data_IF_927880999921
#
_entry.id   IF_927880999921
#
_cell.length_a   1.000
_cell.length_b   1.000
_cell.length_c   1.000
_cell.angle_alpha   90.00
_cell.angle_beta   90.00
_cell.angle_gamma   90.00
#
_symmetry.space_group_name_H-M   'P 1'
#
loop_
_entity.id
_entity.type
_entity.pdbx_description
1 polymer ?
#
# COMPACT_ATOMS: atom_id res chain seq x y z
N UNK A 1 -35.95 8.48 31.62
CA UNK A 1 -34.73 8.06 31.19
C UNK A 1 -34.74 6.84 29.84
N UNK A 2 -35.81 6.61 29.38
CA UNK A 2 -35.76 5.74 28.15
C UNK A 2 -35.17 6.22 26.95
N UNK A 3 -35.12 7.33 26.85
CA UNK A 3 -34.65 8.12 25.20
C UNK A 3 -32.96 8.30 25.26
N UNK A 4 -32.65 8.19 26.34
CA UNK A 4 -30.69 8.86 26.67
C UNK A 4 -30.09 7.34 26.24
N UNK A 5 -30.42 6.76 26.91
CA UNK A 5 -30.37 4.67 26.15
C UNK A 5 -30.42 4.45 25.21
N UNK A 6 -30.79 5.07 24.51
CA UNK A 6 -30.71 4.86 22.55
C UNK A 6 -29.88 5.29 22.07
N UNK A 7 -30.15 7.07 22.57
CA UNK A 7 -28.82 7.57 22.03
C UNK A 7 -27.33 7.22 21.93
N UNK A 8 -27.03 6.85 23.22
CA UNK A 8 -25.74 6.24 24.04
C UNK A 8 -25.26 4.92 22.92
N UNK A 9 -26.20 4.44 22.33
CA UNK A 9 -26.15 2.74 21.85
C UNK A 9 -25.85 3.11 20.14
N UNK A 10 -26.19 4.12 19.41
CA UNK A 10 -26.21 4.85 18.49
C UNK A 10 -24.90 5.63 18.56
N UNK A 11 -24.34 6.12 19.55
CA UNK A 11 -23.37 6.98 19.26
C UNK A 11 -21.81 5.98 19.46
N UNK A 12 -21.90 4.78 20.57
CA UNK A 12 -20.81 3.45 20.38
C UNK A 12 -21.01 2.45 18.93
N UNK A 13 -22.16 2.50 18.47
CA UNK A 13 -21.81 1.54 17.36
C UNK A 13 -21.23 2.51 16.14
N UNK A 14 -20.98 3.96 16.46
CA UNK A 14 -20.21 5.17 14.89
C UNK A 14 -18.65 5.18 15.72
N UNK A 15 -18.31 4.97 17.25
CA UNK A 15 -17.04 4.95 17.29
C UNK A 15 -16.37 3.96 16.55
N UNK A 16 -16.93 2.86 17.37
CA UNK A 16 -16.19 1.21 16.59
C UNK A 16 -15.82 1.23 15.58
N UNK A 17 -16.92 1.94 14.45
CA UNK A 17 -17.07 1.57 12.98
C UNK A 17 -15.38 2.78 12.58
N UNK A 18 -15.60 3.87 13.27
CA UNK A 18 -14.03 4.14 12.92
C UNK A 18 -12.55 3.81 12.97
N UNK A 19 -12.78 3.47 13.79
CA UNK A 19 -11.41 2.57 14.48
C UNK A 19 -11.33 1.38 13.46
N UNK A 20 -11.98 0.73 12.78
CA UNK A 20 -12.46 -0.80 11.84
C UNK A 20 -11.52 0.22 10.84
N UNK A 21 -11.81 0.88 10.40
CA UNK A 21 -10.93 1.22 8.77
C UNK A 21 -9.48 2.19 9.13
N UNK A 22 -9.31 2.75 10.05
CA UNK A 22 -8.17 2.94 10.81
C UNK A 22 -7.32 1.82 10.83
N UNK A 23 -7.68 0.63 11.54
CA UNK A 23 -6.98 -0.98 11.43
C UNK A 23 -6.83 -1.55 10.32
N UNK A 24 -7.62 -1.18 9.68
CA UNK A 24 -7.66 -1.98 8.40
C UNK A 24 -6.63 -1.09 7.09
N UNK A 25 -6.59 -0.15 7.34
CA UNK A 25 -5.83 0.94 6.46
C UNK A 25 -4.53 0.50 7.05
N UNK A 26 -3.88 0.58 8.35
CA UNK A 26 -3.21 0.26 9.31
C UNK A 26 -2.34 -1.14 8.70
N UNK A 27 -3.28 -2.32 8.65
CA UNK A 27 -2.72 -3.68 7.94
C UNK A 27 -2.44 -3.49 6.72
N UNK A 28 -2.96 -2.87 6.00
CA UNK A 28 -3.08 -3.34 4.55
C UNK A 28 -1.41 -2.34 4.35
N UNK A 29 -0.91 -0.99 4.86
CA UNK A 29 -0.20 0.03 4.21
C UNK A 29 1.34 -1.04 5.02
N UNK A 30 1.06 -1.65 6.46
CA UNK A 30 2.07 -1.99 7.09
C UNK A 30 2.95 -3.75 5.97
N UNK A 31 1.54 -4.22 5.85
CA UNK A 31 1.76 -5.45 5.34
C UNK A 31 2.55 -6.33 3.21
N UNK A 32 1.57 -5.26 2.81
CA UNK A 32 1.07 -5.34 1.48
C UNK A 32 2.04 -3.69 0.72
N UNK A 33 1.65 -3.06 1.30
CA UNK A 33 2.09 -1.80 0.43
C UNK A 33 4.20 -1.90 0.50
N UNK A 34 4.80 -1.83 0.75
CA UNK A 34 5.81 -2.14 0.52
C UNK A 34 6.34 -3.05 -0.38
N UNK A 35 5.81 -4.32 -0.44
CA UNK A 35 5.71 -5.25 -1.21
C UNK A 35 5.38 -5.07 -2.34
N UNK A 36 3.90 -4.49 -2.14
CA UNK A 36 3.72 -4.11 -3.73
C UNK A 36 4.49 -3.42 -4.50
N UNK A 37 4.76 -2.20 -4.02
CA UNK A 37 5.14 -0.89 -4.49
C UNK A 37 6.81 -1.43 -4.66
N UNK A 38 7.18 -2.14 -4.12
CA UNK A 38 8.76 -2.87 -4.30
C UNK A 38 8.67 -4.02 -5.69
N UNK A 39 7.34 -4.16 -5.71
CA UNK A 39 7.23 -5.17 -7.00
C UNK A 39 6.92 -4.50 -8.23
N UNK A 40 6.10 -3.10 -8.10
CA UNK A 40 5.79 -2.38 -9.55
C UNK A 40 7.10 -1.54 -9.51
N UNK A 41 7.88 -1.09 -8.75
CA UNK A 41 9.51 -0.57 -9.09
C UNK A 41 10.04 -1.51 -9.82
N UNK A 42 10.16 -2.84 -9.55
CA UNK A 42 11.12 -4.13 -9.77
C UNK A 42 10.68 -3.80 -11.43
N UNK A 43 9.01 -4.51 -11.56
CA UNK A 43 8.67 -4.43 -12.89
C UNK A 43 8.68 -3.16 -13.42
N UNK A 44 9.31 -1.93 -13.48
CA UNK A 44 9.13 -0.89 -14.54
C UNK A 44 7.58 0.08 -14.50
N UNK A 45 6.60 -0.47 -13.83
CA UNK A 45 5.58 -0.08 -13.68
C UNK A 45 5.08 0.97 -13.10
N UNK A 46 5.72 2.06 -13.62
CA UNK A 46 5.52 3.22 -13.26
C UNK A 46 4.41 3.98 -12.93
N UNK A 47 3.60 3.94 -13.87
CA UNK A 47 2.14 3.87 -13.73
C UNK A 47 1.07 3.85 -12.96
N UNK A 48 1.70 1.90 -12.82
CA UNK A 48 1.04 1.34 -11.38
C UNK A 48 1.71 1.93 -10.23
N UNK A 49 2.67 1.93 -9.77
CA UNK A 49 3.22 2.47 -8.85
C UNK A 49 3.35 3.95 -8.24
N UNK A 50 2.79 4.55 -8.86
CA UNK A 50 2.45 5.98 -8.74
C UNK A 50 0.97 6.22 -8.76
N UNK A 51 -0.06 5.28 -9.66
CA UNK A 51 -1.22 4.93 -8.96
C UNK A 51 -1.28 4.53 -7.97
N UNK A 52 -0.66 3.75 -7.11
CA UNK A 52 -0.76 2.68 -5.87
C UNK A 52 -0.16 4.19 -4.83
N UNK A 53 0.83 4.78 -4.78
CA UNK A 53 1.41 6.17 -3.92
C UNK A 53 0.21 6.65 -4.19
N UNK A 54 -0.53 7.19 -4.91
CA UNK A 54 -1.78 8.07 -4.84
C UNK A 54 -3.62 7.66 -4.22
N UNK A 55 -3.63 6.77 -4.32
CA UNK A 55 -4.50 6.04 -3.75
C UNK A 55 -3.94 6.23 -1.99
N UNK A 56 -3.21 5.32 -2.12
CA UNK A 56 -2.49 4.87 -0.29
C UNK A 56 -3.00 6.98 0.34
N UNK A 57 -2.09 7.77 -0.32
CA UNK A 57 -1.81 9.00 0.12
C UNK A 57 -3.31 9.61 0.72
N UNK A 58 -4.13 9.08 -0.84
CA UNK A 58 -5.26 9.71 -0.18
C UNK A 58 -6.32 9.23 0.50
N UNK A 59 -6.20 8.16 0.85
CA UNK A 59 -6.66 7.16 1.59
C UNK A 59 -6.60 7.16 2.85
N UNK A 60 -5.38 7.93 3.12
CA UNK A 60 -4.63 8.51 4.66
C UNK A 60 -5.26 9.81 4.68
N UNK A 61 -4.82 10.61 4.06
CA UNK A 61 -5.60 11.97 3.93
C UNK A 61 -7.30 12.42 4.21
N UNK A 62 -7.86 11.02 3.77
CA UNK A 62 -9.49 10.97 3.92
C UNK A 62 -9.85 10.50 5.25
N UNK A 63 -8.85 9.48 5.90
CA UNK A 63 -9.17 8.94 7.24
C UNK A 63 -9.32 9.76 8.41
N UNK A 64 -10.37 9.94 8.90
CA UNK A 64 -10.31 10.28 10.56
C UNK A 64 -9.50 9.95 11.45
N UNK A 65 -9.26 8.86 11.05
CA UNK A 65 -8.51 8.57 12.76
C UNK A 65 -7.06 8.53 12.34
N UNK A 66 -6.26 8.47 11.54
CA UNK A 66 -5.21 8.82 10.94
C UNK A 66 -4.41 10.19 11.50
N UNK A 67 -3.78 10.26 12.35
CA UNK A 67 -3.23 11.92 12.07
C UNK A 67 -2.22 12.40 11.29
N UNK A 68 -2.71 13.09 10.72
CA UNK A 68 -2.91 13.64 8.98
C UNK A 68 -1.14 14.69 9.49
N UNK A 69 -1.11 15.00 10.48
CA UNK A 69 0.12 15.55 10.44
C UNK A 69 1.48 14.61 10.55
N UNK A 70 1.19 13.46 10.80
CA UNK A 70 2.15 12.31 10.87
C UNK A 70 2.62 11.59 9.03
N UNK A 71 1.50 12.14 7.91
CA UNK A 71 1.20 11.35 6.95
C UNK A 71 2.71 11.84 5.96
N UNK A 72 3.39 13.18 6.00
CA UNK A 72 4.39 13.05 5.69
C UNK A 72 5.97 12.35 5.89
N UNK A 73 5.75 11.70 7.05
CA UNK A 73 7.29 11.16 8.19
C UNK A 73 7.07 9.74 7.60
N UNK A 74 5.21 8.96 7.23
CA UNK A 74 4.86 8.02 7.00
C UNK A 74 5.30 7.76 5.49
N UNK A 75 4.82 8.50 4.77
CA UNK A 75 5.36 8.26 3.44
C UNK A 75 6.78 8.20 3.03
N UNK A 76 7.93 9.10 4.06
CA UNK A 76 9.15 9.11 4.04
C UNK A 76 9.53 7.35 4.20
N UNK A 77 9.08 6.92 5.26
CA UNK A 77 9.33 5.35 5.94
C UNK A 77 9.04 4.27 5.18
N UNK A 78 7.42 4.75 4.66
CA UNK A 78 7.35 3.58 3.44
C UNK A 78 8.38 3.89 2.07
N UNK A 79 8.45 4.69 1.44
CA UNK A 79 9.51 4.51 0.40
C UNK A 79 10.78 3.94 0.94
N UNK A 80 11.48 4.19 2.08
CA UNK A 80 12.71 3.45 2.79
C UNK A 80 12.32 1.54 2.68
N UNK A 81 11.12 1.57 3.34
CA UNK A 81 10.58 0.39 3.36
C UNK A 81 10.55 -0.44 1.70
N UNK A 82 10.03 0.70 0.77
CA UNK A 82 9.77 0.01 -0.54
C UNK A 82 11.54 -0.28 -0.94
N UNK A 83 12.18 0.51 -1.04
CA UNK A 83 13.53 0.28 -1.32
C UNK A 83 14.34 -0.58 -1.15
N UNK A 84 14.26 -1.26 0.56
CA UNK A 84 14.17 -2.31 1.46
C UNK A 84 13.65 -3.92 1.11
N UNK A 85 12.71 -3.63 0.25
CA UNK A 85 11.50 -4.95 -0.09
C UNK A 85 12.64 -4.96 -1.81
N UNK A 86 12.97 -3.50 -2.76
CA UNK A 86 13.25 -3.59 -3.90
C UNK A 86 14.68 -4.36 -4.08
N UNK A 87 15.57 -4.30 -2.91
CA UNK A 87 16.80 -4.85 -2.51
C UNK A 87 16.41 -6.54 -2.12
N UNK A 88 16.26 -6.55 -1.15
CA UNK A 88 15.97 -8.26 -0.49
C UNK A 88 15.05 -8.88 -2.12
N UNK A 89 14.12 -8.19 -2.28
CA UNK A 89 13.53 -9.04 -4.12
C UNK A 89 14.74 -9.36 -4.75
N UNK A 90 15.83 -8.47 -5.10
CA UNK A 90 17.02 -8.85 -5.80
C UNK A 90 16.90 -8.10 -7.19
N UNK A 91 15.78 -7.37 -7.53
CA UNK A 91 15.70 -6.98 -8.21
C UNK A 91 16.87 -5.65 -8.73
N UNK A 92 17.42 -5.14 -8.32
CA UNK A 92 19.14 -4.89 -8.12
C UNK A 92 20.07 -5.71 -8.96
N UNK A 93 20.09 -7.04 -8.24
CA UNK A 93 21.21 -8.13 -9.13
C UNK A 93 20.72 -8.49 -10.73
N UNK A 94 19.35 -7.69 -10.88
CA UNK A 94 18.78 -8.54 -12.38
C UNK A 94 19.81 -7.56 -13.00
N UNK A 95 19.63 -6.27 -12.62
CA UNK A 95 19.78 -4.99 -13.25
C UNK A 95 21.41 -4.76 -13.46
N UNK A 96 21.84 -4.98 -12.44
CA UNK A 96 23.56 -5.16 -12.43
C UNK A 96 23.85 -6.19 -13.19
N UNK A 97 23.46 -7.39 -13.70
CA UNK A 97 23.54 -8.66 -14.50
C UNK A 97 23.43 -8.05 -16.07
N UNK A 98 22.14 -7.50 -16.29
CA UNK A 98 21.94 -6.89 -17.93
C UNK A 98 23.52 -5.24 -17.85
N UNK A 99 23.52 -4.82 -17.31
CA UNK A 99 24.46 -3.70 -16.94
C UNK A 99 25.72 -4.43 -17.15
N UNK A 100 26.23 -5.46 -16.77
CA UNK A 100 27.51 -6.34 -16.83
C UNK A 100 27.79 -6.73 -17.98
N UNK A 101 27.10 -6.79 -19.24
CA UNK A 101 27.05 -6.93 -20.41
C UNK A 101 27.75 -8.60 -20.64
N UNK A 102 27.44 -9.50 -19.90
CA UNK A 102 27.94 -10.68 -19.26
C UNK A 102 27.39 -11.58 -20.15
N UNK A 103 27.81 -12.91 -21.04
CA UNK A 103 27.09 -13.49 -21.75
C UNK A 103 26.13 -14.24 -21.13
N UNK A 104 25.11 -14.55 -21.73
CA UNK A 104 24.00 -15.87 -20.89
C UNK A 104 23.03 -15.65 -20.31
N UNK A 105 22.06 -16.13 -19.91
CA UNK A 105 20.51 -15.87 -19.85
C UNK A 105 20.67 -15.11 -17.81
N UNK A 106 20.36 -14.58 -17.67
CA UNK A 106 20.15 -13.27 -16.62
C UNK A 106 19.57 -14.20 -15.17
N UNK A 107 20.39 -14.99 -14.64
CA UNK A 107 20.25 -15.82 -13.38
C UNK A 107 19.10 -14.87 -12.49
N UNK A 108 18.78 -13.89 -12.78
CA UNK A 108 17.35 -13.79 -11.91
C UNK A 108 16.32 -13.00 -13.07
N UNK A 109 16.19 -13.54 -13.78
CA UNK A 109 15.26 -13.59 -15.07
C UNK A 109 13.54 -13.75 -14.67
N UNK A 110 13.92 -14.92 -13.73
CA UNK A 110 12.80 -15.18 -13.12
C UNK A 110 11.93 -14.08 -12.39
N UNK A 111 12.89 -12.73 -12.04
CA UNK A 111 11.83 -11.87 -11.61
C UNK A 111 10.84 -11.30 -12.30
N UNK A 112 10.90 -11.47 -13.33
CA UNK A 112 10.43 -10.42 -14.23
C UNK A 112 9.02 -11.56 -14.98
N UNK A 113 9.43 -12.80 -15.27
CA UNK A 113 8.46 -13.99 -15.10
C UNK A 113 7.20 -13.41 -14.37
N UNK A 114 7.07 -13.05 -13.17
CA UNK A 114 6.20 -13.05 -12.04
C UNK A 114 5.73 -11.87 -12.38
N UNK A 115 6.00 -10.84 -12.69
CA UNK A 115 5.64 -9.16 -12.75
C UNK A 115 3.99 -9.57 -12.97
N UNK A 116 3.87 -9.68 -14.18
CA UNK A 116 1.96 -10.04 -14.25
C UNK A 116 1.67 -10.68 -13.55
N UNK A 117 1.68 -11.44 -12.69
CA UNK A 117 1.34 -11.76 -11.64
C UNK A 117 1.53 -10.77 -10.02
N UNK A 118 2.48 -10.44 -9.85
CA UNK A 118 2.36 -8.98 -9.23
C UNK A 118 1.94 -7.98 -9.38
N UNK A 119 2.01 -7.43 -10.35
CA UNK A 119 1.51 -6.29 -10.99
C UNK A 119 0.13 -6.43 -11.07
N UNK A 120 -0.75 -7.50 -10.95
CA UNK A 120 -2.00 -7.62 -10.81
C UNK A 120 -2.60 -7.72 -9.45
N UNK A 121 -1.92 -8.39 -8.46
CA UNK A 121 -1.96 -8.35 -7.04
C UNK A 121 -1.35 -6.88 -6.19
N UNK A 122 -0.90 -6.15 -7.11
CA UNK A 122 -0.84 -5.17 -6.36
C UNK A 122 -1.78 -3.96 -6.99
N UNK A 123 -2.88 -4.49 -7.89
CA UNK A 123 -3.76 -3.58 -8.42
C UNK A 123 -4.71 -4.20 -7.68
N UNK A 124 -5.31 -4.90 -7.22
CA UNK A 124 -6.01 -5.65 -6.40
C UNK A 124 -5.96 -4.80 -4.99
N UNK A 125 -5.19 -4.83 -4.69
CA UNK A 125 -4.37 -4.49 -2.95
C UNK A 125 -5.08 -3.06 -3.27
N UNK A 126 -4.27 -2.01 -4.70
CA UNK A 126 -4.53 -0.53 -4.90
C UNK A 126 -6.47 -0.23 -5.24
N UNK A 127 -7.20 -1.34 -5.54
CA UNK A 127 -8.72 -0.84 -5.11
C UNK A 127 -9.08 -1.29 -4.02
N UNK A 128 -8.70 -2.11 -3.05
CA UNK A 128 -9.62 -2.22 -1.85
C UNK A 128 -8.88 -0.97 -0.82
N UNK A 129 -7.44 -0.48 -1.15
CA UNK A 129 -7.42 1.03 -0.51
C UNK A 129 -7.87 2.14 -1.10
N UNK A 130 -8.47 2.46 -1.97
CA UNK A 130 -9.70 3.04 -2.85
C UNK A 130 -10.98 2.56 -2.00
N UNK A 131 -11.28 1.52 -1.27
CA UNK A 131 -12.33 0.99 -0.68
C UNK A 131 -12.28 1.60 0.13
N UNK A 132 -11.20 1.32 1.34
CA UNK A 132 -11.04 1.60 2.13
C UNK A 132 -11.18 3.54 2.57
N UNK A 133 -10.69 4.30 1.72
CA UNK A 133 -11.29 5.94 1.30
C UNK A 133 -12.36 6.35 1.05
N UNK A 134 -13.01 5.75 0.02
CA UNK A 134 -14.30 5.80 -0.19
C UNK A 134 -15.24 5.61 0.81
N UNK A 135 -14.92 4.16 1.87
CA UNK A 135 -15.92 4.05 3.04
C UNK A 135 -15.14 5.07 4.18
N UNK A 136 -14.11 5.94 4.35
CA UNK A 136 -13.56 6.89 5.14
C UNK A 136 -14.81 7.92 4.82
N UNK A 137 -15.22 8.23 3.82
CA UNK A 137 -15.34 9.59 2.96
C UNK A 137 -17.01 9.40 3.31
N UNK A 138 -17.19 8.10 3.08
CA UNK A 138 -19.09 8.03 2.77
C UNK A 138 -19.66 7.71 4.48
N UNK A 139 -19.10 8.41 5.64
CA UNK A 139 -19.34 8.35 6.53
C UNK A 139 -19.36 9.37 7.76
#
# INVERSE_FOLDING_TARGET
>A
MKGFLKAALVCSGLLGSYQAVGEEMEYYIKTHAPIDLARLKGCGETLAYDGYLRSLTKALEVSPEINHAKIPAFLQILNKQVDNEYYLMGYPYYLQFEASGRSGPNPHAWLLEKCPEDVKNATLNRIKINDLAIKALSR
#
